data_IF_828738800746
#
_entry.id   IF_828738800746
#
_cell.length_a   1.000
_cell.length_b   1.000
_cell.length_c   1.000
_cell.angle_alpha   90.00
_cell.angle_beta   90.00
_cell.angle_gamma   90.00
#
_symmetry.space_group_name_H-M   'P 1'
#
loop_
_entity.id
_entity.type
_entity.pdbx_description
1 polymer ?
#
# COMPACT_ATOMS: atom_id res chain seq x y z
N UNK A 1 -51.83 -67.27 20.85
CA UNK A 1 -51.12 -66.74 22.24
C UNK A 1 -50.86 -65.16 21.75
N UNK A 2 -51.67 -64.51 22.39
CA UNK A 2 -51.80 -62.88 22.95
C UNK A 2 -52.47 -62.44 22.01
N UNK A 3 -53.62 -61.60 22.27
CA UNK A 3 -54.29 -61.18 21.86
C UNK A 3 -54.48 -59.58 21.87
N UNK A 4 -54.85 -58.47 21.37
CA UNK A 4 -54.52 -57.58 20.80
C UNK A 4 -54.97 -56.00 21.61
N UNK A 5 -54.22 -55.20 21.18
CA UNK A 5 -54.74 -53.65 21.78
C UNK A 5 -54.70 -52.57 20.29
N UNK A 6 -55.44 -52.41 19.64
CA UNK A 6 -56.13 -51.56 18.98
C UNK A 6 -56.75 -50.76 19.46
N UNK A 7 -56.57 -48.99 19.76
CA UNK A 7 -57.47 -47.65 19.28
C UNK A 7 -57.18 -46.48 18.96
N UNK A 8 -56.99 -45.95 17.38
CA UNK A 8 -56.93 -44.53 17.28
C UNK A 8 -58.13 -43.66 17.76
N UNK A 9 -58.25 -42.85 17.15
CA UNK A 9 -57.46 -41.47 16.79
C UNK A 9 -57.86 -40.39 16.99
N UNK A 10 -56.71 -38.97 17.44
CA UNK A 10 -57.57 -37.71 17.37
C UNK A 10 -56.34 -36.76 16.70
N UNK A 11 -56.65 -36.52 15.48
CA UNK A 11 -56.94 -35.30 14.72
C UNK A 11 -56.79 -34.32 15.19
N UNK A 12 -56.62 -33.06 13.87
CA UNK A 12 -55.87 -31.94 13.48
C UNK A 12 -54.74 -31.32 13.78
N UNK A 13 -53.85 -30.82 12.63
CA UNK A 13 -54.29 -29.97 11.76
C UNK A 13 -53.29 -29.57 10.80
N UNK A 14 -53.90 -29.59 9.31
CA UNK A 14 -52.75 -29.55 8.01
C UNK A 14 -52.52 -27.90 8.34
N UNK A 15 -50.90 -28.48 7.36
CA UNK A 15 -50.63 -26.81 6.52
C UNK A 15 -49.50 -26.52 7.33
N UNK A 16 -48.03 -26.23 6.71
CA UNK A 16 -47.55 -25.77 6.46
C UNK A 16 -46.54 -25.68 5.40
N UNK A 17 -46.68 -25.45 3.59
CA UNK A 17 -46.29 -25.28 2.69
C UNK A 17 -44.94 -26.03 2.32
N UNK A 18 -44.96 -26.59 0.90
CA UNK A 18 -43.52 -26.93 0.31
C UNK A 18 -43.14 -25.43 -0.38
N UNK A 19 -41.51 -25.20 -0.21
CA UNK A 19 -41.09 -24.39 -0.64
C UNK A 19 -39.70 -23.86 -0.50
N UNK A 20 -39.50 -25.08 -1.43
CA UNK A 20 -37.96 -24.94 -1.84
C UNK A 20 -37.42 -23.85 -2.39
N UNK A 21 -37.09 -22.71 -1.88
CA UNK A 21 -35.73 -21.88 -2.50
C UNK A 21 -34.31 -22.39 -1.31
N UNK A 22 -33.64 -22.83 -2.57
CA UNK A 22 -32.30 -22.38 -1.66
C UNK A 22 -32.10 -21.44 -1.39
N UNK A 23 -31.93 -20.34 -0.43
CA UNK A 23 -31.25 -19.47 0.24
C UNK A 23 -29.58 -19.95 0.10
N UNK A 24 -28.44 -20.24 -0.61
CA UNK A 24 -27.34 -20.02 -0.45
C UNK A 24 -27.02 -19.02 0.91
N UNK A 25 -27.09 -19.95 2.66
CA UNK A 25 -26.18 -18.96 3.41
C UNK A 25 -24.48 -18.63 3.15
N UNK A 26 -24.21 -17.57 2.95
CA UNK A 26 -22.94 -17.10 2.98
C UNK A 26 -22.26 -17.81 4.34
N UNK A 27 -21.31 -18.49 4.07
CA UNK A 27 -20.52 -18.84 5.24
C UNK A 27 -19.59 -17.90 6.03
N UNK A 28 -20.19 -16.72 6.30
CA UNK A 28 -19.31 -15.52 6.61
C UNK A 28 -19.66 -15.30 7.85
N UNK A 29 -18.93 -16.46 8.49
CA UNK A 29 -18.78 -16.30 10.22
C UNK A 29 -17.57 -16.83 10.84
N UNK A 30 -17.29 -18.29 10.15
CA UNK A 30 -16.46 -19.10 10.72
C UNK A 30 -14.61 -18.54 10.23
N UNK A 31 -14.52 -17.87 9.19
CA UNK A 31 -13.08 -17.03 8.76
C UNK A 31 -12.87 -15.61 9.50
N UNK A 32 -13.81 -14.84 10.08
CA UNK A 32 -13.90 -14.17 10.38
C UNK A 32 -13.59 -13.37 12.14
N UNK A 33 -14.36 -14.56 12.72
CA UNK A 33 -14.15 -14.72 14.04
C UNK A 33 -12.73 -15.72 14.36
N UNK A 34 -12.11 -16.88 13.61
CA UNK A 34 -10.53 -17.39 13.51
C UNK A 34 -9.58 -16.08 13.29
N UNK A 35 -10.15 -15.36 12.31
CA UNK A 35 -8.89 -14.40 12.39
C UNK A 35 -8.66 -13.42 13.27
N UNK A 36 -10.03 -13.21 13.43
CA UNK A 36 -9.85 -11.82 14.85
C UNK A 36 -9.47 -12.69 16.30
N UNK A 37 -9.82 -13.89 16.49
CA UNK A 37 -9.40 -14.85 17.89
C UNK A 37 -7.33 -14.82 17.45
N UNK A 38 -7.11 -15.24 16.67
CA UNK A 38 -5.77 -15.18 15.72
C UNK A 38 -5.00 -13.91 16.18
N UNK A 39 -5.62 -13.01 15.74
CA UNK A 39 -5.26 -11.39 15.66
C UNK A 39 -5.64 -11.13 17.66
N UNK A 40 -6.55 -11.41 18.39
CA UNK A 40 -6.23 -11.22 19.72
C UNK A 40 -5.46 -11.86 20.60
N UNK A 41 -5.10 -13.53 19.97
CA UNK A 41 -4.10 -14.01 20.93
C UNK A 41 -2.79 -13.78 20.45
N UNK A 42 -2.36 -13.05 19.11
CA UNK A 42 -1.22 -12.64 18.95
C UNK A 42 -0.47 -11.53 18.94
N UNK A 43 -1.87 -10.19 19.56
CA UNK A 43 -1.74 -9.20 20.36
C UNK A 43 -1.75 -9.40 22.05
N UNK A 44 -1.60 -10.37 21.97
CA UNK A 44 -1.46 -10.77 23.68
C UNK A 44 -0.45 -10.14 24.11
N UNK A 45 -0.69 -8.95 24.93
CA UNK A 45 0.46 -8.23 26.10
C UNK A 45 1.28 -9.16 26.49
N UNK A 46 2.23 -9.78 26.06
CA UNK A 46 3.24 -10.66 26.82
C UNK A 46 4.32 -9.20 27.81
N UNK A 47 4.02 -9.19 29.26
CA UNK A 47 4.68 -8.06 29.79
C UNK A 47 6.53 -7.94 29.65
N UNK A 48 6.84 -9.16 28.93
CA UNK A 48 8.12 -9.31 28.48
C UNK A 48 8.73 -8.86 26.94
N UNK A 49 7.65 -8.92 26.64
CA UNK A 49 7.50 -8.26 25.33
C UNK A 49 8.47 -7.00 24.95
N UNK A 50 10.02 -7.03 24.24
CA UNK A 50 10.20 -5.76 24.38
C UNK A 50 9.18 -4.96 23.48
N UNK A 51 9.77 -3.75 23.52
CA UNK A 51 9.13 -2.63 22.55
C UNK A 51 9.22 -2.44 20.63
N UNK A 52 8.17 -2.77 20.11
CA UNK A 52 8.40 -3.02 18.49
C UNK A 52 9.36 -1.97 18.10
N UNK A 53 10.15 -2.26 17.35
CA UNK A 53 11.39 -1.44 16.77
C UNK A 53 10.42 -0.43 15.94
N UNK A 54 10.14 1.43 16.16
CA UNK A 54 9.91 2.15 15.05
C UNK A 54 9.79 1.60 13.87
N UNK A 55 8.46 1.31 13.27
CA UNK A 55 8.73 1.27 12.25
C UNK A 55 9.05 2.54 11.07
N UNK A 56 10.11 2.13 10.48
CA UNK A 56 10.41 3.23 9.66
C UNK A 56 9.73 3.84 8.39
N UNK A 57 8.37 3.13 8.23
CA UNK A 57 7.42 3.51 7.24
C UNK A 57 6.38 4.55 8.11
N UNK A 58 6.49 4.76 9.27
CA UNK A 58 5.32 5.33 10.20
C UNK A 58 5.75 6.77 9.93
N UNK A 59 4.72 6.97 8.63
CA UNK A 59 4.81 8.60 8.44
C UNK A 59 3.92 9.52 9.62
N UNK A 60 3.59 8.68 10.61
CA UNK A 60 2.77 9.64 11.72
C UNK A 60 3.13 10.29 12.75
N UNK A 61 4.94 9.94 12.47
CA UNK A 61 5.67 10.27 13.80
C UNK A 61 6.37 11.59 13.19
N UNK A 62 6.12 12.72 14.19
CA UNK A 62 6.62 14.31 14.27
C UNK A 62 8.02 14.23 13.38
N UNK A 63 8.90 13.45 14.01
CA UNK A 63 10.05 13.52 13.10
C UNK A 63 10.09 13.00 11.60
N UNK A 64 9.31 12.54 11.16
CA UNK A 64 9.50 12.38 9.64
C UNK A 64 8.86 13.40 8.62
N UNK A 65 8.09 14.17 9.47
CA UNK A 65 7.31 15.73 8.58
C UNK A 65 8.75 16.29 8.66
N UNK A 66 9.63 16.44 9.94
CA UNK A 66 10.39 17.33 9.97
C UNK A 66 11.52 16.73 9.27
N UNK A 67 11.64 15.88 8.84
CA UNK A 67 12.64 15.13 7.64
C UNK A 67 12.17 15.16 6.57
N UNK A 68 10.94 15.40 6.24
CA UNK A 68 10.07 15.73 4.98
C UNK A 68 10.48 17.37 4.84
N UNK A 69 10.39 18.00 5.75
CA UNK A 69 10.64 19.71 5.16
C UNK A 69 12.17 19.95 5.18
N UNK A 70 13.01 19.55 5.55
CA UNK A 70 14.52 19.72 5.86
C UNK A 70 14.95 18.98 4.39
N UNK A 71 14.62 18.15 4.00
CA UNK A 71 14.63 17.70 2.06
C UNK A 71 14.25 18.69 1.53
N UNK A 72 13.01 19.24 1.62
CA UNK A 72 12.20 19.34 0.65
C UNK A 72 13.09 21.58 0.31
N UNK A 73 13.51 21.95 1.94
CA UNK A 73 14.50 23.08 1.85
C UNK A 73 15.59 22.87 1.42
N UNK A 74 16.12 22.01 1.49
CA UNK A 74 17.56 21.40 0.61
C UNK A 74 17.37 21.63 -0.97
N UNK A 75 16.27 20.64 -1.45
CA UNK A 75 15.56 20.60 -2.88
C UNK A 75 15.77 22.21 -3.30
N UNK A 76 15.22 22.55 -2.38
CA UNK A 76 14.73 23.86 -2.93
C UNK A 76 16.18 25.09 -3.35
N UNK A 77 17.39 24.70 -2.52
CA UNK A 77 18.13 25.34 -2.21
C UNK A 77 18.91 24.85 -3.34
N UNK A 78 19.35 23.65 -4.05
CA UNK A 78 19.84 23.29 -4.79
C UNK A 78 19.13 23.52 -6.11
N UNK A 79 17.59 23.95 -6.26
CA UNK A 79 16.93 24.42 -7.38
C UNK A 79 17.98 25.90 -7.55
N UNK A 80 17.58 26.67 -6.76
CA UNK A 80 17.95 28.26 -6.81
C UNK A 80 19.56 28.47 -6.96
N UNK A 81 20.30 27.59 -6.60
CA UNK A 81 21.70 27.34 -6.90
C UNK A 81 21.89 27.06 -8.31
N UNK A 82 21.35 26.18 -8.96
CA UNK A 82 21.54 25.78 -9.83
C UNK A 82 20.81 26.80 -11.33
N UNK A 83 19.79 26.84 -10.98
CA UNK A 83 18.87 27.79 -11.77
C UNK A 83 19.71 29.01 -12.61
N UNK A 84 20.83 29.69 -11.88
CA UNK A 84 21.33 30.65 -12.27
C UNK A 84 22.68 30.06 -13.39
N UNK A 85 23.04 29.06 -13.07
CA UNK A 85 24.21 28.33 -14.04
C UNK A 85 23.47 27.68 -15.45
N UNK A 86 24.07 28.13 -16.69
CA UNK A 86 23.89 27.33 -17.46
C UNK A 86 24.70 26.24 -17.22
N UNK A 87 24.78 25.00 -17.55
CA UNK A 87 25.60 23.74 -18.02
C UNK A 87 25.09 23.37 -18.97
N UNK A 88 26.50 22.34 -19.92
CA UNK A 88 26.07 21.22 -20.78
C UNK A 88 27.07 20.57 -20.41
N UNK A 89 26.37 19.27 -20.99
CA UNK A 89 27.48 17.72 -21.08
C UNK A 89 27.90 17.30 -22.56
N UNK A 90 28.82 16.97 -22.33
CA UNK A 90 29.36 16.10 -23.52
C UNK A 90 29.39 14.66 -23.37
N UNK A 91 27.91 13.94 -23.86
CA UNK A 91 28.04 12.79 -23.66
C UNK A 91 28.23 11.65 -24.38
N UNK A 92 28.97 12.22 -25.57
CA UNK A 92 29.87 11.64 -26.38
C UNK A 92 30.28 12.12 -27.56
N UNK A 93 30.65 12.29 -28.83
CA UNK A 93 31.01 12.46 -30.29
C UNK A 93 29.81 12.80 -30.92
N UNK A 94 29.94 14.06 -31.46
CA UNK A 94 28.71 14.33 -32.80
C UNK A 94 29.17 14.20 -33.74
N UNK A 95 30.28 14.62 -34.57
CA UNK A 95 30.66 14.36 -35.43
C UNK A 95 32.15 14.15 -35.52
N UNK A 96 32.67 14.29 -36.73
CA UNK A 96 34.42 14.44 -37.24
C UNK A 96 34.83 15.80 -37.74
N UNK A 97 35.17 16.76 -37.62
CA UNK A 97 35.81 17.79 -38.57
C UNK A 97 36.46 17.41 -40.01
N UNK A 98 36.69 18.36 -40.54
CA UNK A 98 37.72 18.11 -42.22
C UNK A 98 39.04 17.56 -41.62
N UNK A 99 39.43 18.18 -40.41
CA UNK A 99 41.01 16.97 -40.03
C UNK A 99 41.15 16.23 -39.61
N UNK A 100 39.58 15.70 -39.41
CA UNK A 100 39.11 14.18 -38.73
C UNK A 100 39.56 14.28 -37.13
N UNK A 101 39.24 15.13 -36.48
CA UNK A 101 39.07 15.13 -34.97
C UNK A 101 37.63 15.40 -34.87
N UNK A 102 37.44 14.66 -33.72
CA UNK A 102 36.15 14.21 -33.18
C UNK A 102 35.45 15.63 -32.59
N UNK A 103 34.61 16.26 -32.89
CA UNK A 103 33.76 17.22 -32.35
C UNK A 103 32.89 16.84 -31.42
N UNK A 104 32.95 16.89 -29.69
CA UNK A 104 32.04 16.30 -29.00
C UNK A 104 30.75 16.67 -28.88
N UNK A 105 29.76 16.09 -28.69
CA UNK A 105 28.24 16.47 -28.41
C UNK A 105 28.02 16.98 -27.47
N UNK A 106 27.38 18.29 -27.44
CA UNK A 106 26.91 19.33 -26.49
C UNK A 106 25.45 19.06 -26.33
N UNK A 107 24.99 18.59 -24.80
CA UNK A 107 23.98 18.80 -24.66
C UNK A 107 23.62 19.62 -23.69
N UNK A 108 22.65 20.43 -23.34
CA UNK A 108 21.82 20.98 -22.21
C UNK A 108 21.48 20.72 -20.87
N UNK A 109 22.59 20.49 -19.89
CA UNK A 109 22.48 20.03 -18.33
C UNK A 109 21.15 19.67 -18.22
N UNK A 110 19.92 18.70 -17.82
CA UNK A 110 18.91 18.16 -17.49
C UNK A 110 18.91 18.29 -15.83
N UNK A 111 19.82 18.76 -15.35
CA UNK A 111 19.74 18.91 -13.95
C UNK A 111 18.73 19.54 -12.70
N UNK A 112 18.73 20.90 -13.29
CA UNK A 112 17.75 21.58 -13.38
C UNK A 112 15.95 21.08 -13.37
N UNK A 113 15.54 20.73 -14.23
CA UNK A 113 14.48 19.84 -14.18
C UNK A 113 13.86 18.90 -13.66
N UNK A 114 15.38 17.72 -13.15
CA UNK A 114 15.01 16.42 -12.28
C UNK A 114 15.11 17.45 -11.24
N UNK A 115 16.18 18.52 -10.64
CA UNK A 115 15.57 18.82 -8.91
C UNK A 115 14.54 19.31 -9.16
N UNK A 116 13.84 20.26 -9.99
CA UNK A 116 12.10 20.76 -10.16
C UNK A 116 11.35 19.28 -10.14
N UNK A 117 11.20 18.41 -10.66
CA UNK A 117 10.11 17.32 -10.46
C UNK A 117 10.71 16.81 -9.25
N UNK A 118 11.63 16.28 -8.94
CA UNK A 118 11.75 15.60 -7.57
C UNK A 118 11.11 16.64 -6.73
N UNK A 119 11.16 17.80 -6.53
CA UNK A 119 10.68 18.89 -5.64
C UNK A 119 9.20 18.60 -5.53
N UNK A 120 8.79 18.39 -6.94
CA UNK A 120 6.95 18.48 -7.19
C UNK A 120 6.18 16.59 -6.57
N UNK A 121 7.26 16.01 -7.21
CA UNK A 121 6.81 14.71 -6.43
C UNK A 121 6.86 14.14 -5.09
N UNK A 122 7.98 14.94 -4.45
CA UNK A 122 8.43 14.91 -2.85
C UNK A 122 7.42 15.80 -1.83
N UNK A 123 7.12 17.33 -2.45
CA UNK A 123 7.15 18.50 -1.80
C UNK A 123 5.89 19.52 -2.22
N UNK A 124 5.21 19.00 -3.12
CA UNK A 124 4.00 19.60 -3.41
C UNK A 124 2.96 18.93 -2.89
#
# INVERSE_FOLDING_TARGET
MASPRRLLPLAALLVLIPGSMAWAQPQSGASSAAAAISEAVQDGSNPYRPPSAPNPNDKSNASYEDQRRARCDQLLQDINDTSRKRTYKSPGTATTNAQGEAVPKLERDKTLKRLQQSYRDNCS
#
